data_IF_768586832339
#
_entry.id   IF_768586832339
#
_cell.length_a   1.000
_cell.length_b   1.000
_cell.length_c   1.000
_cell.angle_alpha   90.00
_cell.angle_beta   90.00
_cell.angle_gamma   90.00
#
_symmetry.space_group_name_H-M   'P 1'
#
loop_
_entity.id
_entity.type
_entity.pdbx_description
1 polymer ?
#
# COMPACT_ATOMS: atom_id res chain seq x y z
N UNK A 1 5.33 10.48 5.99
CA UNK A 1 6.84 10.69 6.49
C UNK A 1 7.43 11.69 6.13
N UNK A 2 8.13 12.02 6.94
CA UNK A 2 8.98 13.76 6.72
C UNK A 2 10.56 13.56 5.82
N UNK A 3 10.21 14.45 5.03
CA UNK A 3 11.18 14.23 3.71
C UNK A 3 12.09 15.71 3.91
N UNK A 4 13.32 15.71 3.57
CA UNK A 4 13.89 17.30 3.37
C UNK A 4 14.13 16.89 1.77
N UNK A 5 13.46 18.56 1.41
CA UNK A 5 13.54 18.80 0.22
C UNK A 5 14.28 20.41 -0.36
N UNK A 6 14.67 20.64 -1.38
CA UNK A 6 14.95 22.04 -1.46
C UNK A 6 14.50 22.31 -3.09
N UNK A 7 13.82 23.62 -3.50
CA UNK A 7 13.64 24.14 -4.54
C UNK A 7 14.56 24.32 -6.00
N UNK A 8 14.97 24.09 -7.00
CA UNK A 8 16.02 24.29 -7.74
C UNK A 8 15.07 24.99 -9.07
N UNK A 9 15.65 25.80 -9.46
CA UNK A 9 15.25 26.97 -10.60
C UNK A 9 15.78 26.24 -12.35
N UNK A 10 15.37 27.08 -12.81
CA UNK A 10 15.77 26.88 -14.36
C UNK A 10 17.46 27.16 -15.13
N UNK A 11 17.43 28.07 -13.79
CA UNK A 11 19.54 28.31 -14.26
C UNK A 11 20.58 27.55 -12.69
N UNK A 12 19.87 26.70 -12.09
CA UNK A 12 20.41 25.83 -11.39
C UNK A 12 20.63 26.00 -10.35
N UNK A 13 20.25 27.58 -9.93
CA UNK A 13 19.92 27.99 -8.12
C UNK A 13 18.91 26.80 -7.66
N UNK A 14 19.55 26.37 -6.34
CA UNK A 14 18.84 25.74 -4.94
C UNK A 14 18.01 26.60 -3.84
N UNK A 15 17.11 26.48 -3.38
CA UNK A 15 16.72 26.88 -2.24
C UNK A 15 17.33 26.67 -0.75
N UNK A 16 17.34 27.01 0.41
CA UNK A 16 17.61 26.44 1.39
C UNK A 16 16.38 25.14 1.73
N UNK A 17 17.08 24.27 2.32
CA UNK A 17 16.53 22.81 2.73
C UNK A 17 15.53 23.53 3.70
N UNK A 18 14.47 22.68 2.95
CA UNK A 18 13.17 22.31 3.76
C UNK A 18 12.72 20.94 4.47
N UNK A 19 11.45 20.89 5.29
CA UNK A 19 10.86 19.84 5.49
C UNK A 19 9.43 19.88 4.66
N UNK A 20 8.85 18.42 3.72
CA UNK A 20 7.62 17.99 3.42
C UNK A 20 7.12 17.01 3.98
N UNK A 21 5.74 17.31 4.67
CA UNK A 21 5.16 15.82 5.13
C UNK A 21 4.37 15.12 3.52
N UNK A 22 4.91 14.38 2.90
CA UNK A 22 3.97 13.54 2.16
C UNK A 22 3.88 12.17 2.87
N UNK A 23 2.32 11.66 1.88
CA UNK A 23 1.67 10.06 2.54
C UNK A 23 2.29 9.51 0.93
N UNK A 24 2.66 8.60 1.18
CA UNK A 24 2.47 7.96 -0.21
C UNK A 24 1.72 6.41 -0.15
N UNK A 25 0.92 7.20 -1.49
CA UNK A 25 0.02 5.92 -1.57
C UNK A 25 0.23 4.87 -1.61
N UNK A 26 -0.46 3.40 -0.99
CA UNK A 26 -0.33 2.31 -1.09
C UNK A 26 -0.45 1.57 -2.18
N UNK A 27 0.49 0.96 -3.60
CA UNK A 27 0.67 0.66 -4.84
C UNK A 27 0.91 -0.50 -4.74
N UNK A 28 1.62 -1.21 -3.71
CA UNK A 28 1.22 -2.47 -3.99
C UNK A 28 0.18 -3.36 -3.78
N UNK A 29 0.05 -4.34 -4.38
CA UNK A 29 -1.03 -5.36 -3.89
C UNK A 29 -0.47 -6.23 -3.04
N UNK A 30 -1.02 -6.25 -1.98
CA UNK A 30 0.03 -7.09 -1.49
C UNK A 30 -0.51 -8.92 -1.47
N UNK A 31 0.79 -9.90 -1.31
CA UNK A 31 0.89 -10.81 -2.26
C UNK A 31 -0.52 -11.90 -1.44
N UNK A 32 -0.71 -11.45 -0.36
CA UNK A 32 -1.73 -12.27 0.55
C UNK A 32 -3.01 -12.14 -0.12
N UNK A 33 -3.73 -10.37 -0.33
CA UNK A 33 -5.10 -10.23 -0.94
C UNK A 33 -5.21 -11.00 -2.24
N UNK A 34 -4.23 -10.91 -3.16
CA UNK A 34 -4.32 -11.75 -4.06
C UNK A 34 -4.52 -13.07 -4.03
N UNK A 35 -3.66 -13.60 -3.32
CA UNK A 35 -3.94 -15.18 -2.77
C UNK A 35 -5.51 -15.76 -2.45
N UNK A 36 -5.69 -14.61 -1.04
CA UNK A 36 -7.46 -14.47 -0.84
C UNK A 36 -8.72 -14.48 -1.40
N UNK A 37 -8.15 -13.47 -3.23
CA UNK A 37 -8.96 -13.33 -4.26
C UNK A 37 -9.07 -14.81 -4.79
N UNK A 38 -7.60 -15.19 -5.56
CA UNK A 38 -7.89 -16.25 -6.08
C UNK A 38 -8.53 -17.39 -5.40
N UNK A 39 -8.54 -17.89 -3.84
CA UNK A 39 -9.23 -19.15 -3.06
C UNK A 39 -10.51 -18.80 -3.04
N UNK A 40 -10.89 -17.29 -2.67
CA UNK A 40 -13.00 -17.41 -2.65
C UNK A 40 -13.15 -17.81 -4.10
N UNK A 41 -12.52 -16.89 -5.27
CA UNK A 41 -13.15 -17.76 -6.88
C UNK A 41 -12.96 -18.55 -7.16
N UNK A 42 -11.61 -19.42 -6.73
CA UNK A 42 -11.89 -21.03 -7.06
C UNK A 42 -12.67 -21.64 -6.21
N UNK A 43 -13.53 -21.49 -5.08
CA UNK A 43 -13.92 -21.92 -4.45
C UNK A 43 -15.25 -21.20 -3.57
N UNK A 44 -16.31 -20.89 -4.03
CA UNK A 44 -17.16 -19.82 -3.69
C UNK A 44 -17.82 -20.63 -2.36
N UNK A 45 -17.86 -22.24 -2.22
CA UNK A 45 -18.37 -22.63 -1.46
C UNK A 45 -17.33 -22.98 -0.32
N UNK A 46 -16.17 -22.63 -0.12
CA UNK A 46 -15.40 -22.75 1.00
C UNK A 46 -15.18 -21.58 2.25
N UNK A 47 -16.31 -20.73 2.53
CA UNK A 47 -17.18 -20.30 3.15
C UNK A 47 -17.30 -20.62 4.85
N UNK A 48 -18.51 -21.46 4.21
CA UNK A 48 -18.73 -22.56 5.77
C UNK A 48 -17.24 -23.56 6.19
N UNK A 49 -16.44 -23.58 5.54
CA UNK A 49 -15.49 -24.60 5.95
C UNK A 49 -14.62 -23.62 7.18
N UNK A 50 -14.43 -22.52 6.41
CA UNK A 50 -13.81 -21.60 6.93
C UNK A 50 -14.56 -20.69 8.01
N UNK A 51 -15.51 -20.54 7.86
CA UNK A 51 -16.13 -20.06 9.52
C UNK A 51 -16.33 -21.54 10.64
N UNK A 52 -16.35 -22.74 10.25
CA UNK A 52 -15.83 -23.82 10.93
C UNK A 52 -14.26 -23.66 11.38
N UNK A 53 -13.22 -23.79 10.80
CA UNK A 53 -12.07 -23.05 11.33
C UNK A 53 -12.00 -22.33 12.07
N UNK A 54 -12.60 -21.18 12.02
CA UNK A 54 -12.34 -19.88 12.68
C UNK A 54 -13.02 -20.06 14.15
N UNK A 55 -13.92 -21.06 14.05
CA UNK A 55 -14.51 -21.44 15.73
C UNK A 55 -15.59 -20.65 15.85
N UNK A 56 -16.72 -20.45 15.15
CA UNK A 56 -17.85 -19.68 15.09
C UNK A 56 -19.05 -20.40 15.10
#
# INVERSE_FOLDING_TARGET
FTIKVKAKDTSGLESNWGTLQVTMPLSYEPPHIRFLDWLLERFPHAFPILKNLLGY
#
